data_IF_314263051486
#
_entry.id   IF_314263051486
#
_cell.length_a   1.000
_cell.length_b   1.000
_cell.length_c   1.000
_cell.angle_alpha   90.00
_cell.angle_beta   90.00
_cell.angle_gamma   90.00
#
_symmetry.space_group_name_H-M   'P 1'
#
loop_
_entity.id
_entity.type
_entity.pdbx_description
1 polymer ?
#
# COMPACT_ATOMS: atom_id res chain seq x y z
N UNK A 1 -6.44 -11.02 -10.52
CA UNK A 1 -5.50 -10.71 -9.98
C UNK A 1 -4.02 -9.68 -10.30
N UNK A 2 -4.23 -8.43 -9.83
CA UNK A 2 -3.67 -7.54 -10.55
C UNK A 2 -1.62 -7.89 -10.36
N UNK A 3 -1.35 -7.95 -11.74
CA UNK A 3 -0.34 -8.18 -12.02
C UNK A 3 1.14 -7.20 -11.16
N UNK A 4 1.73 -7.31 -10.54
CA UNK A 4 2.94 -6.10 -10.33
C UNK A 4 3.95 -5.95 -11.30
N UNK A 5 3.46 -4.88 -11.28
CA UNK A 5 4.24 -4.34 -12.99
C UNK A 5 4.97 -3.30 -12.42
N UNK A 6 4.89 -2.38 -11.26
CA UNK A 6 6.06 -1.37 -10.70
C UNK A 6 5.79 -1.46 -9.20
N UNK A 7 6.91 -0.76 -8.99
CA UNK A 7 7.19 -0.95 -7.31
C UNK A 7 6.06 -0.12 -6.72
N UNK A 8 5.01 0.25 -7.13
CA UNK A 8 3.89 0.98 -6.45
C UNK A 8 2.88 -0.03 -6.00
N UNK A 9 2.02 0.12 -4.90
CA UNK A 9 1.22 -1.18 -4.28
C UNK A 9 0.10 -0.34 -3.74
N UNK A 10 -1.12 -1.02 -4.17
CA UNK A 10 -2.74 -0.91 -3.11
C UNK A 10 -2.55 -1.56 -2.20
N UNK A 11 -2.70 -1.04 -0.96
CA UNK A 11 -3.37 -0.90 -0.09
C UNK A 11 -4.61 -1.07 0.41
N UNK A 12 -5.35 -1.91 0.17
CA UNK A 12 -7.16 -1.95 0.98
C UNK A 12 -7.08 -2.40 1.94
N UNK A 13 -8.72 -2.38 2.41
CA UNK A 13 -9.00 -3.13 3.59
C UNK A 13 -8.16 -2.43 4.92
N UNK A 14 -7.68 -1.17 5.08
CA UNK A 14 -7.18 -1.09 5.89
C UNK A 14 -7.76 -0.15 7.14
N UNK A 15 -7.42 -0.52 8.14
CA UNK A 15 -7.85 -0.09 9.83
C UNK A 15 -7.98 1.51 9.45
N UNK A 16 -8.94 2.29 9.63
CA UNK A 16 -8.77 3.75 9.80
C UNK A 16 -7.84 4.66 10.74
N UNK A 17 -7.21 3.55 11.40
CA UNK A 17 -6.52 4.02 12.44
C UNK A 17 -4.67 3.77 12.00
N UNK A 18 -4.61 3.33 10.96
CA UNK A 18 -3.39 3.15 10.63
C UNK A 18 -2.78 4.09 10.22
N UNK A 19 -1.50 4.19 10.53
CA UNK A 19 -0.88 5.47 10.25
C UNK A 19 0.24 5.29 9.30
N UNK A 20 0.60 6.17 8.24
CA UNK A 20 1.89 6.18 7.10
C UNK A 20 3.23 5.13 7.98
N UNK A 21 3.36 5.86 9.31
CA UNK A 21 4.33 5.18 10.28
C UNK A 21 3.68 3.83 10.32
N UNK A 22 2.88 3.22 10.37
CA UNK A 22 2.50 1.85 10.85
C UNK A 22 2.94 1.00 9.26
N UNK A 23 2.40 1.70 8.28
CA UNK A 23 2.69 0.67 7.11
C UNK A 23 4.31 1.09 6.26
N UNK A 24 4.84 1.75 6.94
CA UNK A 24 6.46 1.75 6.87
C UNK A 24 7.24 0.58 7.36
N UNK A 25 6.74 0.33 8.65
CA UNK A 25 7.50 -0.06 9.58
C UNK A 25 7.33 -1.90 8.88
N UNK A 26 5.07 -2.19 8.71
CA UNK A 26 5.15 -3.09 8.01
C UNK A 26 5.79 -3.48 7.05
N UNK A 27 5.43 -2.54 5.86
CA UNK A 27 5.84 -3.10 4.81
C UNK A 27 8.04 -2.97 4.86
N UNK A 28 8.80 -2.14 5.63
CA UNK A 28 10.13 -2.44 5.75
C UNK A 28 10.57 -3.70 6.48
N UNK A 29 9.61 -4.63 6.99
CA UNK A 29 9.78 -5.89 7.07
C UNK A 29 10.00 -7.10 5.98
N UNK A 30 9.39 -6.22 4.60
CA UNK A 30 9.57 -7.08 3.69
C UNK A 30 10.66 -6.92 2.79
N UNK A 31 10.60 -5.28 2.50
CA UNK A 31 11.69 -4.80 1.65
C UNK A 31 11.78 -3.42 1.74
N UNK A 32 12.71 -2.56 1.21
CA UNK A 32 12.70 -1.16 1.65
C UNK A 32 11.72 -0.07 0.44
N UNK A 33 10.84 0.30 1.94
CA UNK A 33 9.72 1.15 1.40
C UNK A 33 10.52 2.70 0.80
N UNK A 34 10.03 2.91 -0.15
CA UNK A 34 10.23 4.51 -1.10
C UNK A 34 9.67 5.56 -0.28
N UNK A 35 8.24 4.80 -0.43
CA UNK A 35 7.08 5.81 0.44
C UNK A 35 6.01 5.65 0.56
N UNK A 36 5.15 5.70 1.86
CA UNK A 36 3.84 5.19 2.04
C UNK A 36 2.69 6.31 2.03
N UNK A 37 1.89 6.34 2.06
CA UNK A 37 0.54 7.10 1.74
C UNK A 37 -0.47 6.73 1.89
N UNK A 38 -1.19 7.05 3.48
CA UNK A 38 -2.35 6.87 4.08
C UNK A 38 -3.37 7.82 3.09
N UNK A 39 -4.35 7.28 2.07
CA UNK A 39 -5.45 7.96 1.71
C UNK A 39 -6.47 8.03 2.53
N UNK A 40 -6.69 9.85 2.72
CA UNK A 40 -7.49 10.21 3.60
C UNK A 40 -8.61 11.35 3.23
N UNK A 41 -9.49 11.35 3.71
CA UNK A 41 -10.93 12.38 2.98
C UNK A 41 -10.15 13.53 3.14
N UNK A 42 -10.43 14.61 2.15
CA UNK A 42 -10.14 15.98 2.38
C UNK A 42 -10.50 16.90 2.85
N UNK A 43 -11.67 16.84 3.52
CA UNK A 43 -12.41 18.07 5.02
C UNK A 43 -12.05 17.28 6.35
N UNK A 44 -12.19 16.04 6.02
CA UNK A 44 -12.24 15.21 7.73
C UNK A 44 -11.10 15.00 8.29
N UNK A 45 -10.13 14.54 7.34
CA UNK A 45 -8.66 13.99 7.47
C UNK A 45 -8.66 12.64 8.02
N UNK A 46 -9.62 11.97 7.80
CA UNK A 46 -9.96 10.87 7.88
C UNK A 46 -9.79 9.93 6.96
N UNK A 47 -9.25 8.51 7.21
CA UNK A 47 -8.41 7.59 6.56
C UNK A 47 -9.38 7.18 5.89
N UNK A 48 -9.13 6.73 4.16
CA UNK A 48 -10.38 6.44 3.49
C UNK A 48 -9.97 4.60 3.51
N UNK A 49 -9.75 4.29 4.28
CA UNK A 49 -9.67 2.81 4.51
C UNK A 49 -8.45 2.49 3.26
N UNK A 50 -7.37 2.81 2.80
CA UNK A 50 -6.73 2.34 1.93
C UNK A 50 -5.75 3.52 1.78
N UNK A 51 -4.77 2.48 1.21
CA UNK A 51 -3.34 3.18 1.15
C UNK A 51 -2.36 2.87 -0.27
N UNK A 52 -1.36 3.88 -0.60
CA UNK A 52 -0.28 3.68 -1.23
C UNK A 52 1.12 3.10 -0.47
N UNK A 53 2.03 2.11 -0.78
CA UNK A 53 3.26 2.18 -0.45
C UNK A 53 3.97 1.65 -1.91
N UNK A 54 5.21 2.82 -1.72
CA UNK A 54 5.79 2.34 -3.21
C UNK A 54 7.26 1.58 -2.46
N UNK A 55 7.88 0.23 -3.21
CA UNK A 55 8.45 0.24 -2.80
C UNK A 55 9.98 0.20 -3.50
N UNK A 56 11.16 0.21 -3.26
CA UNK A 56 12.63 0.72 -4.16
C UNK A 56 12.60 -0.32 -5.45
N UNK A 57 12.20 -1.45 -5.47
CA UNK A 57 12.04 -2.37 -6.85
C UNK A 57 10.99 -2.85 -6.99
N UNK A 58 10.57 -3.64 -8.10
CA UNK A 58 9.54 -4.19 -8.63
C UNK A 58 9.49 -5.95 -7.87
N UNK A 59 10.93 -5.87 -7.13
CA UNK A 59 10.69 -7.68 -6.80
C UNK A 59 10.50 -7.55 -5.45
N UNK A 60 10.97 -6.15 -4.49
CA UNK A 60 10.52 -6.08 -2.96
C UNK A 60 8.57 -6.15 -3.20
N UNK A 61 8.24 -5.38 -4.13
CA UNK A 61 6.73 -4.73 -4.41
C UNK A 61 5.97 -6.37 -4.70
N UNK A 62 6.88 -7.44 -5.38
CA UNK A 62 6.07 -8.36 -5.40
C UNK A 62 6.43 -9.12 -4.17
N UNK A 63 7.25 -9.28 -2.99
CA UNK A 63 7.27 -9.69 -2.09
C UNK A 63 6.28 -9.04 -1.36
N UNK A 64 6.49 -8.29 -1.48
CA UNK A 64 5.33 -7.48 -0.36
C UNK A 64 3.61 -7.85 -0.35
N UNK A 65 3.36 -7.86 -1.68
CA UNK A 65 2.10 -8.62 -1.92
C UNK A 65 2.28 -10.21 -1.83
N UNK A 66 2.75 -11.09 -2.26
CA UNK A 66 3.32 -12.53 -1.61
C UNK A 66 3.26 -12.77 0.31
N UNK A 67 4.04 -11.85 0.51
CA UNK A 67 4.20 -11.71 2.33
C UNK A 67 2.70 -11.21 3.19
N UNK A 68 2.20 -10.21 2.08
CA UNK A 68 1.35 -8.99 3.31
C UNK A 68 0.19 -8.91 2.65
N UNK A 69 -0.28 -9.43 1.69
CA UNK A 69 -1.65 -9.77 1.31
C UNK A 69 -2.51 -10.94 2.25
N UNK A 70 -3.77 -10.97 2.49
CA UNK A 70 -4.50 -11.33 3.45
C UNK A 70 -3.76 -11.64 5.03
N UNK A 71 -2.48 -10.69 5.15
CA UNK A 71 -2.59 -10.73 6.43
C UNK A 71 -3.28 -9.72 7.43
N UNK A 72 -2.90 -10.55 8.73
CA UNK A 72 -3.88 -9.52 9.71
C UNK A 72 -3.02 -8.23 10.46
N UNK A 73 -4.06 -6.95 10.31
CA UNK A 73 -3.29 -6.08 10.77
C UNK A 73 -3.93 -5.02 11.21
N UNK A 74 -3.61 -4.99 12.25
CA UNK A 74 -4.82 -3.93 13.25
C UNK A 74 -6.19 -4.43 13.08
N UNK A 75 -6.21 -5.51 13.32
CA UNK A 75 -7.29 -6.16 13.46
C UNK A 75 -8.32 -6.65 12.24
N UNK A 76 -7.68 -6.06 10.80
CA UNK A 76 -8.09 -6.14 9.78
C UNK A 76 -6.88 -7.35 8.42
N UNK A 77 -7.72 -8.17 8.02
CA UNK A 77 -6.82 -8.56 6.28
C UNK A 77 -6.57 -7.86 5.38
N UNK A 78 -5.32 -7.24 5.31
CA UNK A 78 -4.92 -6.52 4.12
C UNK A 78 -4.98 -6.71 3.33
N UNK A 79 -5.58 -6.23 2.04
CA UNK A 79 -5.59 -6.52 0.49
C UNK A 79 -4.42 -5.56 -0.49
N UNK A 80 -3.26 -6.12 -0.68
CA UNK A 80 -2.32 -5.55 -1.04
C UNK A 80 -1.86 -6.28 -2.22
N UNK A 81 -1.83 -5.44 -3.47
CA UNK A 81 -1.84 -5.79 -4.77
C UNK A 81 -1.63 -4.72 -5.29
N UNK A 82 -0.95 -4.71 -6.89
CA UNK A 82 0.08 -3.76 -7.63
C UNK A 82 -0.98 -2.93 -8.02
N UNK A 83 -0.42 -1.46 -8.23
CA UNK A 83 -1.27 -0.11 -8.23
C UNK A 83 -0.70 -0.19 -9.87
N UNK A 84 -2.07 0.13 -10.78
CA UNK A 84 -1.83 0.58 -11.63
C UNK A 84 -1.74 2.20 -12.04
N UNK A 85 -0.88 2.85 -11.42
CA UNK A 85 -0.94 3.91 -11.41
C UNK A 85 -0.29 4.96 -12.34
N UNK A 86 0.48 4.86 -12.93
CA UNK A 86 1.08 5.39 -14.54
C UNK A 86 -0.34 5.87 -15.46
N UNK A 87 -0.86 5.25 -15.43
CA UNK A 87 -1.89 5.52 -16.64
C UNK A 87 -2.60 6.67 -15.85
N UNK A 88 -3.19 6.50 -14.21
CA UNK A 88 -4.26 7.70 -14.17
C UNK A 88 -3.05 8.77 -13.84
N UNK A 89 -1.99 8.64 -14.04
CA UNK A 89 -1.15 9.80 -13.15
C UNK A 89 -0.96 10.35 -14.93
N UNK A 90 -0.70 9.95 -16.05
CA UNK A 90 -0.62 10.73 -17.31
C UNK A 90 -1.53 10.81 -17.90
N UNK A 91 -2.91 10.81 -17.37
CA UNK A 91 -3.95 10.81 -17.66
C UNK A 91 -4.04 12.21 -17.26
N UNK A 92 -3.62 12.53 -16.28
CA UNK A 92 -3.67 13.95 -15.52
C UNK A 92 -3.14 14.62 -16.27
#
# INVERSE_FOLDING_TARGET
MVEVTSPKLYVGNLSFDATESDLFELFNGVGQVRNAEVVCHKYTQRSKGFAFVQMTTIEEARRAVQELHDKEFLGRKLVVSGAKTPDMERAA
#
